data_IF_167866309952
#
_entry.id   IF_167866309952
#
_cell.length_a   1.000
_cell.length_b   1.000
_cell.length_c   1.000
_cell.angle_alpha   90.00
_cell.angle_beta   90.00
_cell.angle_gamma   90.00
#
_symmetry.space_group_name_H-M   'P 1'
#
loop_
_entity.id
_entity.type
_entity.pdbx_description
1 polymer ?
#
# COMPACT_ATOMS: atom_id res chain seq x y z
N UNK A 1 17.71 -14.57 -24.64
CA UNK A 1 18.86 -14.10 -23.48
C UNK A 1 18.04 -15.11 -22.41
N UNK A 2 17.97 -15.59 -21.50
CA UNK A 2 17.63 -16.03 -20.44
C UNK A 2 17.40 -15.22 -19.47
N UNK A 3 15.81 -15.13 -19.25
CA UNK A 3 15.39 -14.40 -18.05
C UNK A 3 15.17 -15.17 -16.95
N UNK A 4 16.86 -15.11 -16.27
CA UNK A 4 16.23 -15.91 -14.86
C UNK A 4 16.84 -14.80 -14.16
N UNK A 5 15.96 -14.78 -12.51
CA UNK A 5 16.08 -13.88 -11.85
C UNK A 5 16.81 -14.43 -10.62
N UNK A 6 18.18 -13.40 -9.80
CA UNK A 6 18.94 -14.11 -8.92
C UNK A 6 18.59 -13.88 -7.46
N UNK A 7 17.87 -13.04 -7.49
CA UNK A 7 17.34 -12.41 -6.05
C UNK A 7 15.55 -11.99 -6.39
N UNK A 8 14.90 -12.46 -5.26
CA UNK A 8 13.47 -12.30 -5.05
C UNK A 8 13.18 -10.83 -5.35
N UNK A 9 14.02 -9.96 -4.63
CA UNK A 9 13.54 -8.62 -5.10
C UNK A 9 13.60 -7.99 -6.42
N UNK A 10 14.41 -8.52 -7.25
CA UNK A 10 14.58 -8.00 -8.63
C UNK A 10 13.07 -8.16 -9.27
N UNK A 11 12.28 -9.69 -8.79
CA UNK A 11 10.83 -9.85 -9.23
C UNK A 11 9.76 -8.66 -8.50
N UNK A 12 10.01 -7.73 -7.75
CA UNK A 12 8.94 -6.57 -7.63
C UNK A 12 9.00 -5.46 -9.13
N UNK A 13 7.71 -5.24 -8.38
CA UNK A 13 7.12 -4.06 -9.88
C UNK A 13 6.90 -4.95 -10.76
N UNK A 14 5.88 -4.30 -12.17
CA UNK A 14 5.64 -4.95 -13.17
C UNK A 14 4.75 -5.46 -13.12
N UNK A 15 3.58 -5.24 -11.87
CA UNK A 15 2.27 -5.77 -11.30
C UNK A 15 1.10 -5.79 -12.83
N UNK A 16 0.46 -6.60 -12.81
CA UNK A 16 -0.61 -6.11 -14.25
C UNK A 16 -1.78 -5.43 -13.88
N UNK A 17 -2.33 -4.96 -14.88
CA UNK A 17 -3.33 -4.34 -14.66
C UNK A 17 -4.07 -4.90 -14.90
N UNK A 18 -5.85 -5.04 -14.94
CA UNK A 18 -7.04 -6.03 -14.55
C UNK A 18 -8.32 -5.34 -15.19
N UNK A 19 -8.74 -4.96 -15.97
CA UNK A 19 -10.17 -5.01 -16.22
C UNK A 19 -11.12 -5.62 -15.50
N UNK A 20 -12.12 -4.68 -15.15
CA UNK A 20 -12.55 -5.53 -14.23
C UNK A 20 -14.39 -5.62 -14.71
N UNK A 21 -13.93 -6.26 -16.13
CA UNK A 21 -15.40 -6.30 -17.19
C UNK A 21 -16.74 -6.85 -16.11
N UNK A 22 -16.18 -7.95 -15.52
CA UNK A 22 -17.54 -8.54 -14.90
C UNK A 22 -18.56 -7.92 -13.99
N UNK A 23 -17.69 -6.50 -13.21
CA UNK A 23 -18.31 -5.89 -12.20
C UNK A 23 -18.73 -4.58 -13.38
N UNK A 24 -18.21 -4.51 -14.60
CA UNK A 24 -18.40 -3.08 -15.19
C UNK A 24 -20.36 -3.04 -15.90
N UNK A 25 -20.03 -4.83 -16.57
CA UNK A 25 -21.51 -5.38 -16.50
C UNK A 25 -22.34 -5.68 -16.03
N UNK A 26 -22.21 -6.07 -14.35
CA UNK A 26 -23.65 -6.19 -13.70
C UNK A 26 -23.71 -4.80 -12.83
N UNK A 27 -23.23 -4.01 -12.96
CA UNK A 27 -23.10 -2.77 -12.17
C UNK A 27 -23.89 -1.62 -13.29
N UNK A 28 -23.56 -2.16 -14.50
CA UNK A 28 -23.91 -0.88 -15.57
C UNK A 28 -22.84 0.26 -15.41
N UNK A 29 -21.96 -0.16 -15.08
CA UNK A 29 -20.92 1.04 -15.26
C UNK A 29 -21.00 1.60 -16.54
N UNK A 30 -20.55 3.54 -16.35
CA UNK A 30 -20.36 3.84 -17.41
C UNK A 30 -19.12 4.13 -17.84
N UNK A 31 -17.67 4.28 -17.30
CA UNK A 31 -16.36 3.74 -17.14
C UNK A 31 -15.77 2.66 -17.01
N UNK A 32 -14.58 2.26 -17.42
CA UNK A 32 -13.75 1.65 -17.29
C UNK A 32 -13.52 1.51 -16.13
N UNK A 33 -13.09 0.31 -15.05
CA UNK A 33 -12.34 0.47 -13.92
C UNK A 33 -10.94 -0.91 -13.98
N UNK A 34 -10.14 -0.28 -14.04
CA UNK A 34 -8.80 -0.93 -14.57
C UNK A 34 -7.89 -1.25 -12.80
N UNK A 35 -8.00 -2.59 -12.23
CA UNK A 35 -7.27 -2.62 -11.37
C UNK A 35 -5.80 -3.07 -11.60
N UNK A 36 -4.95 -2.07 -11.00
CA UNK A 36 -3.73 -2.18 -10.73
C UNK A 36 -3.06 -3.46 -9.35
N UNK A 37 -2.75 -5.03 -9.76
CA UNK A 37 -2.88 -5.95 -8.72
C UNK A 37 -1.44 -6.22 -8.07
N UNK A 38 -1.15 -5.31 -7.23
CA UNK A 38 0.10 -5.20 -6.61
C UNK A 38 0.01 -6.39 -5.46
N UNK A 39 -0.73 -7.15 -5.52
CA UNK A 39 -0.44 -8.43 -4.95
C UNK A 39 0.39 -9.55 -5.74
N UNK A 40 0.67 -9.28 -6.65
CA UNK A 40 1.35 -9.97 -7.67
C UNK A 40 2.54 -9.79 -7.52
N UNK A 41 3.39 -8.75 -6.52
CA UNK A 41 4.85 -8.74 -5.83
C UNK A 41 5.11 -9.62 -4.88
N UNK A 42 6.50 -10.13 -4.89
CA UNK A 42 7.03 -11.30 -4.29
C UNK A 42 6.29 -11.50 -2.37
N UNK A 43 5.92 -10.65 -1.86
CA UNK A 43 5.51 -10.45 -0.57
C UNK A 43 4.40 -10.47 -0.54
N UNK A 44 3.67 -10.10 -1.44
CA UNK A 44 2.36 -9.82 -1.99
C UNK A 44 1.43 -8.66 -1.83
N UNK A 45 2.33 -7.81 -1.59
CA UNK A 45 1.72 -6.12 -1.33
C UNK A 45 2.61 -4.93 -1.84
N UNK A 46 1.97 -3.98 -2.37
CA UNK A 46 2.19 -2.77 -3.05
C UNK A 46 3.65 -2.60 -1.71
N UNK A 47 3.55 -2.28 -0.74
CA UNK A 47 4.64 -2.26 0.26
C UNK A 47 6.04 -3.04 -0.08
N UNK A 48 6.08 -4.10 -0.77
CA UNK A 48 7.43 -4.22 -1.22
C UNK A 48 8.01 -2.97 -1.99
N UNK A 49 7.38 -2.67 -2.89
CA UNK A 49 8.18 -1.37 -3.72
C UNK A 49 8.71 -0.30 -2.98
N UNK A 50 8.27 -0.17 -1.76
CA UNK A 50 9.09 1.13 -0.92
C UNK A 50 10.04 0.33 0.01
N UNK A 51 9.84 -0.85 0.46
CA UNK A 51 11.02 -1.58 1.28
C UNK A 51 12.21 -1.65 0.22
N UNK A 52 12.21 -1.90 -1.21
CA UNK A 52 13.01 -2.01 -1.72
C UNK A 52 13.73 -0.71 -2.03
N UNK A 53 12.76 -0.21 -2.48
CA UNK A 53 13.39 1.87 -2.70
C UNK A 53 13.98 2.30 -1.51
N UNK A 54 13.24 1.97 -0.26
CA UNK A 54 14.24 2.82 0.76
C UNK A 54 15.36 2.00 1.52
N UNK A 55 15.85 0.88 0.95
CA UNK A 55 16.66 -0.27 1.62
C UNK A 55 17.38 0.20 0.27
N UNK A 56 17.42 0.18 -0.90
CA UNK A 56 18.44 0.67 -2.01
C UNK A 56 18.78 2.34 -1.66
N UNK A 57 17.71 2.71 -1.96
CA UNK A 57 18.54 4.49 -1.46
C UNK A 57 19.47 4.54 -0.15
N UNK A 58 19.06 3.88 1.05
CA UNK A 58 19.73 3.79 2.30
C UNK A 58 21.34 3.19 2.04
N UNK A 59 21.30 2.13 0.87
CA UNK A 59 22.91 1.38 0.46
C UNK A 59 23.66 2.23 -0.07
N UNK A 60 22.67 3.26 -0.86
CA UNK A 60 23.27 3.80 -2.43
C UNK A 60 23.69 5.64 -1.45
N UNK A 61 23.52 5.60 -0.58
CA UNK A 61 23.73 6.84 0.46
C UNK A 61 24.75 6.60 1.36
N UNK A 62 25.02 5.06 2.00
CA UNK A 62 26.25 4.85 2.79
C UNK A 62 25.10 5.12 4.27
N UNK A 63 23.87 4.96 4.17
CA UNK A 63 23.24 5.19 5.49
C UNK A 63 22.82 3.63 6.03
N UNK A 64 22.75 2.44 5.47
CA UNK A 64 22.50 1.23 5.56
C UNK A 64 24.13 0.94 5.38
N UNK A 65 24.72 0.09 5.93
CA UNK A 65 25.77 -0.83 5.40
C UNK A 65 25.89 -2.39 5.57
N UNK A 66 26.84 -2.99 4.91
CA UNK A 66 26.93 -4.42 4.81
C UNK A 66 26.63 -5.04 6.60
N UNK A 67 25.68 -5.89 6.56
CA UNK A 67 25.76 -6.49 7.91
C UNK A 67 24.68 -5.43 9.06
N UNK A 68 24.44 -4.49 8.69
CA UNK A 68 23.29 -3.40 9.09
C UNK A 68 21.90 -4.49 9.96
N UNK A 69 21.26 -4.39 10.72
CA UNK A 69 20.08 -4.77 11.10
C UNK A 69 18.87 -3.49 10.97
N UNK A 70 18.27 -3.89 10.17
CA UNK A 70 16.94 -3.15 9.34
C UNK A 70 15.97 -2.95 10.67
N UNK A 71 15.55 -1.73 11.41
CA UNK A 71 14.50 -1.88 12.52
C UNK A 71 13.26 -1.21 12.08
N UNK A 72 12.06 -1.03 12.00
CA UNK A 72 11.05 -0.88 11.64
C UNK A 72 9.50 -0.77 12.80
N UNK A 73 8.85 0.14 13.29
CA UNK A 73 7.84 0.23 14.22
C UNK A 73 6.87 -0.04 13.64
N UNK A 74 6.57 -1.04 12.85
CA UNK A 74 5.40 -1.09 12.17
C UNK A 74 4.40 -2.84 12.16
N UNK A 75 2.84 -2.93 11.78
CA UNK A 75 2.27 -3.69 12.31
C UNK A 75 1.78 -4.63 10.85
N UNK A 76 2.33 -3.80 9.94
CA UNK A 76 1.49 -3.89 8.41
C UNK A 76 2.53 -4.54 7.41
N UNK A 77 2.05 -4.58 5.88
CA UNK A 77 2.28 -4.95 4.93
C UNK A 77 3.95 -4.24 4.60
N UNK A 78 4.07 -3.23 5.31
CA UNK A 78 5.64 -2.23 5.34
C UNK A 78 6.38 -3.19 6.02
N UNK A 79 6.41 -3.91 7.47
CA UNK A 79 7.21 -4.78 7.58
C UNK A 79 6.94 -6.29 7.22
N UNK A 80 6.50 -6.80 6.24
CA UNK A 80 6.77 -8.09 5.26
C UNK A 80 6.98 -7.40 4.62
N UNK A 81 7.25 -6.62 3.87
CA UNK A 81 7.79 -6.21 2.32
C UNK A 81 9.44 -5.71 2.78
N UNK A 82 9.53 -5.19 4.17
CA UNK A 82 11.36 -4.69 4.58
C UNK A 82 11.73 -6.46 4.97
N UNK A 83 11.13 -7.17 5.51
CA UNK A 83 11.70 -8.31 5.71
C UNK A 83 12.08 -9.53 4.86
N UNK A 84 10.95 -9.08 3.63
CA UNK A 84 11.46 -9.82 2.27
C UNK A 84 12.32 -9.39 1.74
N UNK A 85 12.57 -8.27 1.70
CA UNK A 85 14.01 -7.84 0.80
C UNK A 85 14.87 -7.62 1.72
N UNK A 86 15.14 -7.67 2.84
CA UNK A 86 16.24 -7.81 3.98
C UNK A 86 16.71 -9.23 3.63
N UNK A 87 15.98 -9.94 3.92
CA UNK A 87 16.44 -11.24 3.14
C UNK A 87 16.71 -12.22 2.07
N UNK A 88 16.20 -11.39 1.53
CA UNK A 88 16.98 -11.02 -0.06
C UNK A 88 18.06 -10.67 -0.85
N UNK A 89 18.70 -9.42 0.59
CA UNK A 89 19.75 -9.02 0.34
C UNK A 89 20.62 -9.41 1.66
N UNK A 90 20.46 -10.12 2.54
CA UNK A 90 21.19 -10.92 3.73
C UNK A 90 21.53 -9.80 4.91
N UNK A 91 20.42 -8.70 5.47
CA UNK A 91 20.20 -8.21 6.27
C UNK A 91 19.18 -8.60 7.06
N UNK A 92 19.66 -8.50 8.52
CA UNK A 92 19.27 -8.57 9.63
C UNK A 92 17.94 -7.56 9.66
N UNK A 93 16.44 -8.56 9.83
CA UNK A 93 15.43 -7.48 10.43
C UNK A 93 14.89 -7.45 12.04
N UNK A 94 14.78 -6.25 12.50
CA UNK A 94 13.90 -6.29 13.84
C UNK A 94 12.36 -5.59 13.20
N UNK A 95 11.18 -6.61 13.65
CA UNK A 95 9.93 -5.16 13.18
C UNK A 95 9.53 -5.12 14.78
N UNK A 96 9.24 -4.20 15.33
CA UNK A 96 8.41 -3.98 16.50
C UNK A 96 6.78 -3.18 16.27
N UNK A 97 6.26 -4.13 17.12
CA UNK A 97 4.95 -4.06 16.65
C UNK A 97 4.00 -4.29 18.11
N UNK A 98 2.80 -3.69 18.69
CA UNK A 98 1.80 -4.04 19.69
C UNK A 98 1.44 -5.44 19.53
N UNK A 99 1.03 -6.02 20.69
CA UNK A 99 1.06 -7.63 21.15
C UNK A 99 -0.32 -7.85 20.38
N UNK A 100 -1.46 -6.75 20.17
CA UNK A 100 -2.86 -6.84 19.60
C UNK A 100 -2.86 -7.37 18.01
N UNK A 101 -1.50 -6.74 17.12
CA UNK A 101 -1.66 -7.24 16.16
C UNK A 101 -2.12 -8.53 15.64
N UNK A 102 -2.94 -8.28 13.94
CA UNK A 102 -2.42 -10.06 13.34
C UNK A 102 -1.33 -10.76 13.45
N UNK A 103 -2.21 -12.16 14.25
CA UNK A 103 -0.83 -13.14 14.02
C UNK A 103 -0.97 -13.65 12.38
N UNK A 104 -1.15 -14.09 11.84
CA UNK A 104 -1.25 -13.97 10.00
C UNK A 104 0.15 -13.05 9.66
N UNK A 105 0.15 -11.84 10.13
CA UNK A 105 1.22 -10.92 9.32
C UNK A 105 2.61 -11.39 10.54
N UNK A 106 2.39 -11.64 11.76
CA UNK A 106 3.39 -11.62 12.67
C UNK A 106 4.17 -13.26 12.16
N UNK A 107 3.36 -14.33 11.65
CA UNK A 107 3.90 -15.45 11.05
C UNK A 107 4.66 -15.45 10.26
N UNK A 108 3.98 -14.56 8.75
CA UNK A 108 4.57 -13.88 7.73
C UNK A 108 6.29 -13.26 7.41
N UNK A 109 6.23 -12.44 9.15
CA UNK A 109 7.26 -11.44 9.11
C UNK A 109 8.38 -12.73 9.57
N UNK A 110 7.99 -13.72 10.60
CA UNK A 110 8.83 -14.78 11.19
C UNK A 110 9.15 -15.89 9.75
N UNK A 111 8.51 -16.23 9.07
CA UNK A 111 8.45 -16.81 8.36
C UNK A 111 9.79 -16.34 7.02
N UNK A 112 9.95 -14.78 6.88
CA UNK A 112 11.38 -14.28 6.03
C UNK A 112 12.40 -14.03 6.69
N UNK A 113 12.10 -14.49 8.94
CA UNK A 113 13.33 -14.57 9.26
C UNK A 113 13.82 -13.40 10.07
N UNK A 114 12.04 -12.34 9.88
CA UNK A 114 12.52 -11.17 10.86
C UNK A 114 12.26 -11.70 12.41
N UNK A 115 13.00 -10.68 13.15
CA UNK A 115 12.91 -10.83 14.68
C UNK A 115 11.42 -9.65 14.93
N UNK A 116 10.92 -10.20 16.35
CA UNK A 116 9.80 -9.73 16.32
C UNK A 116 10.08 -9.42 17.88
N UNK A 117 9.87 -8.03 17.93
CA UNK A 117 9.67 -7.40 19.40
C UNK A 117 7.88 -6.61 20.10
N UNK A 118 7.29 -7.32 20.63
CA UNK A 118 5.86 -6.85 20.38
C UNK A 118 6.13 -6.21 22.22
N UNK A 119 5.26 -5.28 21.87
CA UNK A 119 4.97 -4.38 22.99
C UNK A 119 3.59 -3.98 23.24
N UNK A 120 3.58 -3.38 24.79
CA UNK A 120 1.96 -3.51 25.14
C UNK A 120 1.51 -2.98 24.75
N UNK A 121 0.10 -3.87 24.05
CA UNK A 121 -1.15 -3.22 23.46
C UNK A 121 -1.97 -2.13 23.54
N UNK A 122 -1.75 -1.11 24.78
CA UNK A 122 -2.26 -0.19 25.46
C UNK A 122 -1.27 1.04 25.11
N UNK A 123 -0.21 0.99 24.82
CA UNK A 123 0.57 1.59 24.09
C UNK A 123 0.75 2.03 22.56
N UNK A 124 -0.35 1.39 21.90
CA UNK A 124 -0.27 1.13 20.70
C UNK A 124 1.20 1.60 19.90
N UNK A 125 0.74 1.76 19.01
CA UNK A 125 1.95 2.47 17.55
C UNK A 125 2.85 3.40 17.86
N UNK A 126 2.40 4.06 19.45
CA UNK A 126 3.73 4.97 19.41
C UNK A 126 4.48 4.35 20.87
N UNK A 127 4.08 3.30 21.55
CA UNK A 127 4.97 2.33 22.25
C UNK A 127 6.22 1.16 21.50
N UNK A 128 5.35 0.87 20.18
CA UNK A 128 6.36 0.70 19.01
C UNK A 128 7.23 1.48 18.35
N UNK A 129 6.94 2.91 18.22
CA UNK A 129 7.84 3.24 17.56
C UNK A 129 9.02 3.76 19.23
N UNK A 130 9.10 3.93 19.89
CA UNK A 130 9.64 4.59 21.12
C UNK A 130 10.40 3.61 21.85
N UNK A 131 9.72 1.74 21.76
CA UNK A 131 10.81 0.72 21.31
C UNK A 131 11.36 0.55 20.51
N UNK A 132 11.07 0.69 19.10
CA UNK A 132 12.09 0.87 18.00
C UNK A 132 13.06 1.56 18.13
N UNK A 133 13.20 2.88 18.49
CA UNK A 133 14.46 3.99 18.86
C UNK A 133 15.25 3.36 19.77
N UNK A 134 14.55 3.16 20.73
CA UNK A 134 15.43 2.35 21.92
C UNK A 134 16.18 1.45 21.16
N UNK A 135 16.01 -0.09 20.93
CA UNK A 135 16.68 -0.86 20.10
C UNK A 135 17.56 -0.60 19.32
N UNK A 136 17.13 0.78 18.07
CA UNK A 136 18.35 1.57 17.39
C UNK A 136 19.41 2.22 17.98
N UNK A 137 19.04 2.55 19.54
CA UNK A 137 20.32 3.58 20.02
C UNK A 137 21.14 2.32 20.50
N UNK A 138 20.73 1.47 20.62
CA UNK A 138 21.57 0.03 21.25
C UNK A 138 22.18 -0.87 20.64
N UNK A 139 21.50 -0.85 19.11
CA UNK A 139 21.92 -1.77 18.49
C UNK A 139 23.34 -0.90 17.60
N UNK A 140 24.64 -1.34 17.38
CA UNK A 140 25.37 -1.05 16.28
C UNK A 140 25.07 -1.32 15.14
N UNK A 141 25.35 -0.41 14.12
CA UNK A 141 24.92 0.00 12.62
C UNK A 141 23.80 -0.57 12.47
N UNK A 142 22.44 -0.02 12.79
CA UNK A 142 21.27 -0.29 12.65
C UNK A 142 21.19 0.87 11.96
N UNK A 143 19.39 0.85 11.01
CA UNK A 143 19.04 1.49 10.50
C UNK A 143 17.64 1.37 10.57
N UNK A 144 17.22 2.84 10.48
CA UNK A 144 14.98 3.04 10.36
C UNK A 144 15.06 3.41 9.25
N UNK A 145 14.15 2.61 8.54
CA UNK A 145 13.80 3.56 7.35
C UNK A 145 12.86 4.37 7.38
N UNK A 146 11.80 4.10 8.00
CA UNK A 146 10.73 5.44 8.59
C UNK A 146 10.08 5.81 7.40
N UNK A 147 8.85 4.44 7.23
CA UNK A 147 8.25 4.97 5.98
C UNK A 147 6.50 6.29 5.65
N UNK A 148 6.57 7.07 6.84
CA UNK A 148 6.13 8.06 6.67
C UNK A 148 6.60 9.48 6.85
N UNK A 149 8.12 9.24 6.71
CA UNK A 149 8.91 10.05 6.54
C UNK A 149 9.46 10.54 5.34
N UNK A 150 10.22 9.04 4.85
CA UNK A 150 11.25 8.98 3.89
C UNK A 150 10.73 9.16 2.68
N UNK A 151 11.54 10.09 2.00
CA UNK A 151 11.32 10.60 0.60
C UNK A 151 11.32 9.66 -0.47
N UNK A 152 12.04 8.33 -0.06
CA UNK A 152 12.33 7.18 -0.96
C UNK A 152 10.82 6.73 -1.52
N UNK A 153 9.59 6.36 -0.30
CA UNK A 153 8.55 5.60 -0.15
C UNK A 153 8.06 6.34 -1.53
N UNK A 154 7.19 8.02 -1.82
CA UNK A 154 6.67 8.24 -2.89
C UNK A 154 7.77 8.13 -4.32
N UNK A 155 8.95 8.51 -4.31
CA UNK A 155 9.97 8.11 -5.31
C UNK A 155 9.72 6.85 -5.39
N UNK A 156 9.62 5.55 -5.01
CA UNK A 156 9.21 4.15 -5.52
C UNK A 156 7.92 3.95 -6.32
N UNK A 157 6.94 5.10 -6.18
CA UNK A 157 5.86 4.74 -6.69
C UNK A 157 6.02 5.63 -8.36
N UNK A 158 6.72 7.19 -7.91
CA UNK A 158 7.02 7.70 -8.72
C UNK A 158 7.57 6.99 -9.76
N UNK A 159 8.99 6.26 -9.56
CA UNK A 159 9.86 6.02 -10.56
C UNK A 159 9.42 4.45 -11.01
N UNK A 160 8.00 3.85 -10.93
CA UNK A 160 7.58 2.17 -10.88
C UNK A 160 6.60 2.33 -11.25
N UNK A 161 5.62 2.27 -10.18
CA UNK A 161 4.27 2.32 -10.33
C UNK A 161 3.70 3.59 -11.23
N UNK A 162 3.61 4.67 -11.27
CA UNK A 162 3.11 5.69 -12.03
C UNK A 162 3.49 5.43 -13.77
N UNK A 163 5.12 4.62 -14.29
CA UNK A 163 5.49 4.66 -15.59
C UNK A 163 4.73 3.06 -15.84
N UNK A 164 4.45 2.09 -15.16
CA UNK A 164 3.60 0.98 -15.14
C UNK A 164 2.27 1.60 -15.51
N UNK A 165 1.28 1.93 -15.04
CA UNK A 165 0.04 2.35 -15.18
C UNK A 165 -0.09 3.33 -16.61
N UNK A 166 0.70 4.10 -17.00
CA UNK A 166 1.19 4.91 -17.90
C UNK A 166 1.53 4.08 -19.02
N UNK A 167 2.62 3.32 -18.99
CA UNK A 167 2.63 2.37 -20.49
C UNK A 167 1.27 1.17 -20.68
N UNK A 168 1.15 0.60 -19.65
CA UNK A 168 -0.16 -0.18 -19.71
C UNK A 168 -1.29 -0.19 -20.22
N UNK A 169 -1.71 1.17 -20.11
CA UNK A 169 -2.76 1.76 -20.74
C UNK A 169 -2.56 3.10 -22.35
N UNK A 170 -1.63 2.50 -22.32
CA UNK A 170 -1.08 3.54 -23.63
C UNK A 170 -1.16 4.80 -23.25
N UNK A 171 -0.95 5.10 -22.24
CA UNK A 171 -1.48 6.85 -21.46
C UNK A 171 -2.72 7.09 -21.34
N UNK A 172 -3.45 6.14 -21.60
CA UNK A 172 -5.11 6.12 -21.41
C UNK A 172 -5.56 5.91 -20.13
N UNK A 173 -5.32 7.31 -18.82
CA UNK A 173 -5.70 7.11 -17.67
C UNK A 173 -6.33 9.02 -17.51
N UNK A 174 -7.60 8.74 -17.37
CA UNK A 174 -8.78 9.56 -16.77
C UNK A 174 -8.68 9.96 -14.95
N UNK A 175 -8.81 8.62 -14.69
CA UNK A 175 -8.51 9.10 -12.47
C UNK A 175 -7.81 7.70 -12.33
N UNK A 176 -6.87 8.14 -11.27
CA UNK A 176 -6.23 7.79 -9.97
C UNK A 176 -6.75 7.28 -9.06
N UNK A 177 -7.09 6.09 -8.46
CA UNK A 177 -7.57 5.76 -7.20
C UNK A 177 -6.81 5.22 -6.22
N UNK A 178 -6.17 5.69 -5.25
CA UNK A 178 -5.50 4.61 -4.42
C UNK A 178 -6.04 5.13 -2.65
N UNK A 179 -6.02 3.85 -2.23
CA UNK A 179 -6.17 4.07 -0.30
C UNK A 179 -4.96 4.86 0.12
N UNK A 180 -4.95 6.35 1.09
CA UNK A 180 -3.86 7.03 1.93
C UNK A 180 -3.57 6.22 3.21
N UNK A 181 -2.69 5.54 3.66
CA UNK A 181 -1.82 5.04 4.85
C UNK A 181 -0.58 6.41 4.83
N UNK A 182 0.59 5.66 4.24
CA UNK A 182 1.43 6.65 4.37
C UNK A 182 1.36 7.92 2.90
N UNK A 183 0.64 8.00 1.90
CA UNK A 183 0.54 8.71 1.17
C UNK A 183 1.77 8.73 -0.33
N UNK A 184 2.07 7.54 0.25
CA UNK A 184 3.39 7.60 -1.10
C UNK A 184 2.87 7.13 -1.90
N UNK A 185 1.57 6.15 -2.10
CA UNK A 185 1.36 5.91 -3.48
C UNK A 185 0.43 6.71 -4.13
N UNK A 186 -0.66 7.54 -3.37
CA UNK A 186 -0.97 9.00 -4.15
C UNK A 186 -0.58 10.06 -4.58
N UNK A 187 0.71 10.04 -3.78
CA UNK A 187 1.84 11.04 -4.42
C UNK A 187 2.71 10.49 -5.84
N UNK A 188 3.65 9.77 -5.37
CA UNK A 188 4.43 9.38 -6.49
C UNK A 188 3.75 9.15 -8.01
N UNK A 189 2.74 8.16 -7.65
CA UNK A 189 1.75 7.77 -9.10
C UNK A 189 1.14 9.22 -9.48
N UNK A 190 -0.10 9.94 -8.45
CA UNK A 190 0.33 11.47 -8.89
C UNK A 190 0.84 12.36 -9.48
N UNK A 191 1.81 12.64 -8.97
CA UNK A 191 3.19 13.29 -9.84
C UNK A 191 3.82 13.05 -11.14
N UNK A 192 3.62 11.26 -11.52
CA UNK A 192 4.02 11.23 -12.62
C UNK A 192 3.08 11.63 -13.26
N UNK A 193 2.14 10.72 -13.16
CA UNK A 193 0.52 10.86 -14.11
C UNK A 193 0.10 12.03 -14.88
N UNK A 194 -0.04 13.18 -13.89
CA UNK A 194 0.14 14.65 -13.99
C UNK A 194 1.01 15.21 -14.41
N UNK A 195 2.54 14.70 -14.51
CA UNK A 195 3.43 15.20 -15.19
C UNK A 195 3.65 14.94 -16.94
N UNK A 196 2.55 13.69 -17.14
CA UNK A 196 2.35 13.13 -18.34
C UNK A 196 1.35 13.26 -18.94
N UNK A 197 0.08 13.99 -18.30
CA UNK A 197 -1.46 14.84 -18.98
C UNK A 197 -1.32 15.41 -17.34
N UNK A 198 -1.90 16.57 -17.03
CA UNK A 198 -2.14 17.31 -16.44
C UNK A 198 -3.83 17.35 -15.73
N UNK A 199 -4.56 17.05 -16.90
CA UNK A 199 -5.55 16.74 -16.85
C UNK A 199 -6.10 15.77 -16.11
N UNK A 200 -5.11 14.72 -15.64
CA UNK A 200 -5.78 13.11 -14.99
C UNK A 200 -6.11 13.65 -13.01
N UNK A 201 -6.82 13.26 -13.26
CA UNK A 201 -7.55 13.22 -11.89
C UNK A 201 -7.06 12.17 -10.54
N UNK A 202 -6.38 12.52 -9.67
CA UNK A 202 -6.22 11.96 -8.78
C UNK A 202 -6.74 11.81 -7.97
N UNK A 203 -7.24 10.58 -6.97
CA UNK A 203 -8.38 10.75 -6.24
C UNK A 203 -8.05 9.69 -4.72
N UNK A 204 -8.08 10.23 -3.75
CA UNK A 204 -7.59 9.95 -2.32
C UNK A 204 -8.52 9.50 -1.81
N UNK A 205 -8.27 7.81 -1.18
CA UNK A 205 -9.28 7.16 0.08
C UNK A 205 -9.20 7.57 1.15
N UNK A 206 -10.36 8.05 1.78
CA UNK A 206 -9.80 7.63 3.25
C UNK A 206 -10.76 6.92 4.27
N UNK A 207 -10.57 6.07 5.34
CA UNK A 207 -12.24 5.78 6.06
C UNK A 207 -13.17 6.83 5.96
N UNK A 208 -14.61 6.76 6.55
CA UNK A 208 -15.64 7.53 6.80
C UNK A 208 -15.52 8.10 8.02
N UNK A 209 -14.86 7.05 8.97
CA UNK A 209 -14.95 6.85 10.33
C UNK A 209 -13.15 7.69 10.88
N UNK A 210 -13.01 7.84 10.08
CA UNK A 210 -11.15 8.94 10.45
C UNK A 210 -11.22 9.73 8.60
N UNK A 211 -11.56 10.56 9.08
CA UNK A 211 -11.70 12.05 7.79
C UNK A 211 -10.44 12.85 8.52
N UNK A 212 -9.29 11.92 8.17
CA UNK A 212 -8.04 13.17 8.68
C UNK A 212 -7.72 14.27 7.90
N UNK A 213 -7.77 13.53 6.53
CA UNK A 213 -7.18 14.58 4.86
C UNK A 213 -8.56 15.55 4.71
N UNK A 214 -9.63 14.93 4.90
CA UNK A 214 -10.72 15.99 4.65
C UNK A 214 -11.22 17.23 5.98
N UNK A 215 -11.06 16.23 6.85
CA UNK A 215 -11.60 17.29 7.96
C UNK A 215 -10.61 17.29 9.35
N UNK A 216 -9.78 16.78 9.59
CA UNK A 216 -8.61 16.64 10.10
C UNK A 216 -9.19 16.33 11.50
N UNK A 217 -9.94 14.87 11.32
CA UNK A 217 -10.30 13.71 12.46
C UNK A 217 -10.10 12.89 12.34
N UNK A 218 -9.48 12.33 13.35
CA UNK A 218 -9.17 10.88 13.52
C UNK A 218 -9.93 10.07 14.33
N UNK A 219 -10.02 8.83 14.12
CA UNK A 219 -11.31 8.27 14.92
C UNK A 219 -10.86 6.10 14.40
N UNK A 220 -10.77 5.55 15.56
CA UNK A 220 -11.03 4.35 14.98
C UNK A 220 -11.55 3.28 14.03
N UNK A 221 -11.07 2.85 13.03
CA UNK A 221 -11.37 2.35 11.80
C UNK A 221 -11.74 0.48 12.06
N UNK A 222 -11.71 -0.10 11.01
CA UNK A 222 -11.59 -1.02 10.59
C UNK A 222 -10.71 -1.35 8.99
N UNK A 223 -10.46 -0.54 8.36
CA UNK A 223 -10.02 -0.34 7.36
C UNK A 223 -8.54 -0.35 7.14
N UNK A 224 -8.30 -1.67 7.53
CA UNK A 224 -6.35 -2.09 7.69
C UNK A 224 -5.98 -1.40 6.35
N UNK A 225 -4.78 -0.55 6.56
CA UNK A 225 -3.97 -0.11 6.07
C UNK A 225 -3.99 1.27 5.45
N UNK A 226 -4.91 1.67 5.62
CA UNK A 226 -5.35 3.18 5.49
C UNK A 226 -5.73 4.12 6.59
N UNK A 227 -5.48 5.11 6.45
CA UNK A 227 -6.01 6.18 7.84
C UNK A 227 -5.45 5.99 9.49
N UNK A 228 -4.00 6.70 8.52
CA UNK A 228 -3.29 6.61 9.88
C UNK A 228 -3.36 7.21 11.08
N UNK A 229 -4.50 8.07 11.14
CA UNK A 229 -5.05 9.18 11.98
C UNK A 229 -4.25 10.23 12.19
N UNK A 230 -3.10 10.90 11.51
CA UNK A 230 -2.28 11.98 11.06
C UNK A 230 -2.51 12.27 9.90
N UNK A 231 -1.23 13.51 9.06
CA UNK A 231 -1.05 13.20 7.72
C UNK A 231 0.32 13.38 7.52
N UNK A 232 1.12 12.17 6.84
CA UNK A 232 2.07 12.02 6.64
C UNK A 232 3.22 12.73 6.21
N UNK A 233 4.24 12.89 6.02
CA UNK A 233 5.33 13.79 5.32
C UNK A 233 5.58 13.41 3.98
N UNK A 234 5.41 12.17 3.80
CA UNK A 234 5.60 11.35 2.59
C UNK A 234 4.23 11.92 1.68
N UNK A 235 3.32 12.47 1.95
CA UNK A 235 2.04 12.76 1.25
C UNK A 235 1.82 14.40 0.85
N UNK A 236 2.29 14.71 -0.44
CA UNK A 236 1.56 15.62 -1.05
C UNK A 236 0.25 16.30 -1.59
N UNK A 237 0.09 16.74 0.23
CA UNK A 237 -1.67 17.19 0.17
C UNK A 237 -2.26 17.77 -1.27
N UNK A 238 -1.50 18.47 -1.97
CA UNK A 238 -1.57 19.60 -3.17
C UNK A 238 -1.86 18.55 -4.06
N UNK A 239 -1.46 17.07 -4.45
CA UNK A 239 -1.39 15.91 -5.67
C UNK A 239 -3.05 15.84 -5.89
N UNK A 240 -4.21 15.53 -5.47
CA UNK A 240 -5.32 14.82 -5.26
C UNK A 240 -6.03 15.96 -5.75
N UNK A 241 -6.82 15.83 -6.28
CA UNK A 241 -8.45 16.65 -6.82
C UNK A 241 -9.91 16.13 -6.33
N UNK A 242 -9.64 15.11 -5.48
CA UNK A 242 -10.61 14.65 -4.93
C UNK A 242 -10.22 13.72 -3.63
N UNK A 243 -11.31 13.53 -2.38
CA UNK A 243 -11.26 12.35 -1.12
C UNK A 243 -12.26 12.27 -0.85
N UNK A 244 -12.16 10.87 -1.54
CA UNK A 244 -13.83 10.33 -1.39
C UNK A 244 -13.58 9.12 0.38
N UNK A 245 -14.48 9.43 1.13
CA UNK A 245 -14.31 8.76 1.94
C UNK A 245 -15.44 7.59 2.27
N UNK A 246 -14.97 6.57 2.71
CA UNK A 246 -15.44 4.89 2.38
C UNK A 246 -15.88 4.08 3.82
N UNK A 247 -17.17 4.15 4.11
CA UNK A 247 -17.15 3.23 5.26
C UNK A 247 -16.32 1.87 5.46
N UNK A 248 -16.74 1.24 6.55
CA UNK A 248 -16.05 0.11 6.73
C UNK A 248 -17.24 -1.24 6.22
N UNK A 249 -18.44 -1.21 5.92
CA UNK A 249 -19.28 -2.01 5.68
C UNK A 249 -19.06 -2.10 3.78
N UNK A 250 -18.88 -0.92 3.04
CA UNK A 250 -18.69 -0.71 1.87
C UNK A 250 -17.38 -1.26 1.16
N UNK A 251 -16.67 -0.91 2.37
CA UNK A 251 -15.11 -1.89 1.93
C UNK A 251 -15.21 -3.12 2.18
N UNK A 252 -15.68 -3.75 3.32
CA UNK A 252 -15.86 -5.40 2.97
C UNK A 252 -16.96 -5.83 2.06
N UNK A 253 -17.75 -5.31 1.88
CA UNK A 253 -18.96 -5.93 0.82
C UNK A 253 -18.10 -5.45 -1.07
N UNK A 254 -17.41 -4.41 -0.95
CA UNK A 254 -16.95 -4.40 -2.24
C UNK A 254 -15.57 -5.08 -2.59
N UNK A 255 -15.03 -5.60 -1.42
CA UNK A 255 -13.28 -6.45 -1.61
C UNK A 255 -14.11 -7.95 -1.75
N UNK A 256 -15.89 -8.23 -1.29
CA UNK A 256 -16.15 -9.64 -1.21
C UNK A 256 -16.43 -9.46 -2.93
N UNK A 257 -17.36 -8.66 -3.29
CA UNK A 257 -17.33 -8.67 -4.85
C UNK A 257 -16.68 -9.10 -5.77
N UNK A 258 -15.12 -8.10 -5.69
CA UNK A 258 -14.44 -8.82 -6.52
C UNK A 258 -13.74 -10.20 -6.32
N UNK A 259 -13.85 -10.93 -5.25
CA UNK A 259 -13.97 -12.15 -5.24
C UNK A 259 -14.54 -12.87 -6.38
N UNK A 260 -15.94 -12.33 -5.85
CA UNK A 260 -17.03 -13.85 -6.21
C UNK A 260 -17.23 -13.51 -7.75
N UNK A 261 -16.75 -12.11 -8.47
CA UNK A 261 -17.45 -11.72 -9.30
C UNK A 261 -15.46 -11.66 -10.33
N UNK A 262 -14.68 -11.87 -10.03
CA UNK A 262 -13.63 -11.35 -11.01
C UNK A 262 -12.53 -13.03 -10.63
N UNK A 263 -12.79 -13.45 -9.68
CA UNK A 263 -11.75 -14.12 -8.87
C UNK A 263 -10.69 -14.03 -8.23
N UNK A 264 -10.84 -12.92 -8.24
CA UNK A 264 -9.36 -11.63 -7.50
C UNK A 264 -9.67 -11.56 -6.03
N UNK A 265 -8.75 -12.19 -4.77
CA UNK A 265 -9.18 -11.96 -3.35
C UNK A 265 -8.23 -10.78 -2.85
N UNK A 266 -8.72 -9.74 -2.57
CA UNK A 266 -8.14 -8.16 -2.11
C UNK A 266 -8.39 -8.66 -0.38
N UNK A 267 -7.32 -7.53 -0.03
CA UNK A 267 -7.42 -6.59 1.43
C UNK A 267 -8.43 -5.70 1.53
N UNK A 268 -9.06 -5.46 2.47
CA UNK A 268 -10.07 -4.58 2.92
C UNK A 268 -9.44 -3.15 2.53
N UNK A 269 -8.47 -3.03 2.34
CA UNK A 269 -8.27 -1.25 1.57
C UNK A 269 -8.07 -1.14 0.44
N UNK A 270 -8.12 -2.28 -0.32
CA UNK A 270 -8.40 -2.71 -1.77
C UNK A 270 -10.03 -2.62 -1.86
N UNK A 271 -10.89 -3.15 -1.53
CA UNK A 271 -12.02 -3.21 -1.18
C UNK A 271 -12.52 -1.56 -1.45
N UNK A 272 -12.40 -0.64 0.26
CA UNK A 272 -12.35 0.27 0.23
C UNK A 272 -12.23 1.65 -1.46
N UNK A 273 -10.78 1.46 -2.18
CA UNK A 273 -9.74 1.67 -3.34
C UNK A 273 -11.25 2.19 -4.23
N UNK A 274 -11.74 0.12 -4.28
CA UNK A 274 -12.52 0.14 -6.07
C UNK A 274 -13.63 0.27 -5.19
N UNK A 275 -14.47 0.62 -4.27
CA UNK A 275 -15.66 1.48 -3.97
C UNK A 275 -15.81 2.59 -4.92
N UNK A 276 -14.62 3.49 -4.12
CA UNK A 276 -14.71 4.76 -4.73
C UNK A 276 -14.49 4.70 -6.22
N UNK A 277 -13.69 3.48 -6.72
CA UNK A 277 -13.68 3.68 -8.69
C UNK A 277 -14.85 3.41 -9.05
N UNK A 278 -15.91 2.13 -8.23
CA UNK A 278 -17.03 2.22 -8.80
C UNK A 278 -18.07 3.86 -8.81
N UNK A 279 -18.38 4.34 -7.72
CA UNK A 279 -18.95 5.11 -7.42
C UNK A 279 -18.70 6.31 -8.60
N UNK A 280 -17.47 5.94 -8.89
CA UNK A 280 -17.05 7.42 -9.70
C UNK A 280 -17.24 7.12 -11.02
N UNK A 281 -17.13 5.49 -11.63
CA UNK A 281 -17.52 4.71 -12.58
C UNK A 281 -19.03 5.06 -12.77
N UNK A 282 -19.75 4.89 -12.11
CA UNK A 282 -21.73 5.24 -12.14
C UNK A 282 -21.92 6.45 -13.00
N UNK A 283 -21.30 7.18 -12.26
CA UNK A 283 -21.43 8.81 -13.05
C UNK A 283 -21.38 9.09 -14.66
N UNK A 284 -22.45 9.63 -15.22
CA UNK A 284 -22.74 9.76 -16.64
C UNK A 284 -21.74 10.56 -16.88
N UNK A 285 -20.91 11.42 -16.80
CA UNK A 285 -19.83 12.31 -16.63
C UNK A 285 -18.72 11.46 -17.01
N UNK A 286 -18.53 10.37 -16.72
CA UNK A 286 -17.09 9.78 -16.57
C UNK A 286 -17.43 8.34 -17.26
N UNK A 287 -18.70 8.79 -18.47
CA UNK A 287 -19.01 7.62 -19.88
C UNK A 287 -17.38 7.32 -20.51
N UNK A 288 -17.03 6.25 -20.79
CA UNK A 288 -16.20 6.09 -21.56
C UNK A 288 -14.54 6.49 -21.19
N UNK A 289 -14.63 7.06 -19.71
CA UNK A 289 -13.00 7.13 -19.16
C UNK A 289 -12.59 5.89 -18.86
N UNK A 290 -11.52 5.69 -18.24
CA UNK A 290 -10.35 4.62 -17.76
C UNK A 290 -9.95 5.25 -16.42
N UNK A 291 -10.78 4.25 -15.29
CA UNK A 291 -10.55 4.65 -13.93
C UNK A 291 -9.56 3.52 -13.36
N UNK A 292 -7.84 3.97 -13.21
CA UNK A 292 -7.29 3.31 -12.45
C UNK A 292 -7.73 3.85 -11.57
N UNK A 293 -7.63 1.84 -10.42
CA UNK A 293 -7.91 1.90 -9.31
C UNK A 293 -6.94 1.30 -8.56
N UNK A 294 -5.30 1.46 -7.61
CA UNK A 294 -4.75 0.50 -6.62
C UNK A 294 -5.25 -0.38 -5.63
N UNK A 295 -5.21 -1.62 -6.30
CA UNK A 295 -5.19 -2.95 -4.97
C UNK A 295 -4.20 -3.18 -4.62
N UNK A 296 -3.95 -2.54 -2.93
CA UNK A 296 -2.82 -3.09 -2.59
C UNK A 296 -1.79 -4.10 -1.98
N UNK A 297 -3.24 -4.98 -1.28
CA UNK A 297 -2.49 -6.61 -0.99
C UNK A 297 -3.45 -7.71 -1.25
N UNK A 298 -3.00 -8.62 -0.80
CA UNK A 298 -3.89 -10.12 -1.44
C UNK A 298 -5.12 -10.09 0.19
N UNK A 299 -6.13 -10.73 -0.44
CA UNK A 299 -6.97 -11.43 0.34
C UNK A 299 -6.58 -12.24 1.45
N UNK A 300 -6.05 -13.24 1.10
CA UNK A 300 -5.23 -14.07 2.01
C UNK A 300 -5.13 -13.96 3.41
N UNK A 301 -4.55 -12.89 3.77
CA UNK A 301 -3.94 -12.26 5.38
C UNK A 301 -5.17 -11.32 5.76
N UNK A 302 -6.01 -11.47 5.14
CA UNK A 302 -7.65 -11.17 5.73
C UNK A 302 -8.85 -12.23 5.97
N UNK A 303 -8.26 -13.44 5.93
CA UNK A 303 -9.85 -15.00 5.76
C UNK A 303 -10.04 -14.69 6.76
N UNK A 304 -9.21 -14.48 8.68
CA UNK A 304 -9.86 -14.48 9.60
C UNK A 304 -10.92 -13.16 10.49
N UNK A 305 -10.57 -12.42 9.02
CA UNK A 305 -11.03 -10.88 9.50
C UNK A 305 -12.66 -11.00 8.94
N UNK A 306 -13.31 -9.90 9.77
CA UNK A 306 -14.62 -9.55 9.06
C UNK A 306 -14.78 -9.37 7.63
N UNK A 307 -13.94 -9.21 6.60
CA UNK A 307 -14.00 -9.20 5.19
C UNK A 307 -14.83 -10.71 4.66
N UNK A 308 -14.14 -11.44 5.33
CA UNK A 308 -14.48 -12.91 5.01
C UNK A 308 -15.75 -13.96 6.23
N UNK A 309 -15.42 -13.47 7.26
CA UNK A 309 -16.48 -13.75 7.86
C UNK A 309 -17.81 -13.43 8.11
N UNK A 310 -19.13 -14.47 7.56
CA UNK A 310 -20.23 -13.67 7.63
C UNK A 310 -20.98 -13.52 9.04
#
# INVERSE_FOLDING_TARGET
MANIYTSADQLIGKTPLLELTRIEEELGLKAKVLAKLEYFNPAGSVKDRIAQRMIEDAEASGKLKPGATIIEPTSGNTGIGLAAVAAAKGYKTIIVMPETMSVERRQLMKAYGAELVLTEGAKGMKGAIAKAEEIAAETENSYIPGQFVNPSNPAAHRDTTGPEIWEDTDGKVDYFVAGVGTGGTVTGVGEYLKSKNGDVKVVAVEPEASQTLSKGEAAPHKIQGIGAGFVPETLNTHIYDEIIPVTNEDAFETGRLIGHKQGVLVGISSGAALWAAIELAKKSENEGKNIVVLLPDTGDRYLSTLLFQE
#
